data_IF_064487025839
#
_entry.id   IF_064487025839
#
_cell.length_a   1.000
_cell.length_b   1.000
_cell.length_c   1.000
_cell.angle_alpha   90.00
_cell.angle_beta   90.00
_cell.angle_gamma   90.00
#
_symmetry.space_group_name_H-M   'P 1'
#
loop_
_entity.id
_entity.type
_entity.pdbx_description
1 polymer ?
#
# COMPACT_ATOMS: atom_id res chain seq x y z
N UNK A 1 -3.64 21.45 -15.67
CA UNK A 1 -2.48 21.16 -16.02
C UNK A 1 -2.50 19.95 -17.09
N UNK A 2 -2.16 20.16 -18.19
CA UNK A 2 -2.62 19.16 -19.11
C UNK A 2 -1.30 18.18 -19.27
N UNK A 3 -1.50 16.51 -18.09
CA UNK A 3 -0.96 15.69 -17.76
C UNK A 3 -0.09 15.41 -19.11
N UNK A 4 1.47 15.26 -19.96
CA UNK A 4 2.11 14.48 -20.78
C UNK A 4 1.87 13.65 -21.31
N UNK A 5 1.24 12.92 -22.44
CA UNK A 5 1.17 10.98 -22.82
C UNK A 5 2.58 10.36 -22.09
N UNK A 6 3.69 11.11 -22.01
CA UNK A 6 4.89 10.38 -21.27
C UNK A 6 4.73 10.25 -19.64
N UNK A 7 4.17 11.31 -19.32
CA UNK A 7 3.96 11.16 -18.16
C UNK A 7 3.28 10.20 -17.72
N UNK A 8 1.99 10.21 -17.84
CA UNK A 8 1.00 9.22 -18.10
C UNK A 8 1.39 7.56 -17.70
N UNK A 9 2.25 7.56 -18.94
CA UNK A 9 2.85 5.87 -19.43
C UNK A 9 3.95 5.36 -17.97
N UNK A 10 4.79 6.94 -17.84
CA UNK A 10 5.47 6.77 -17.07
C UNK A 10 4.84 6.09 -15.27
N UNK A 11 3.85 6.71 -14.97
CA UNK A 11 3.39 6.37 -13.78
C UNK A 11 2.50 4.74 -14.00
N UNK A 12 2.06 4.83 -15.21
CA UNK A 12 1.74 3.38 -15.46
C UNK A 12 2.51 2.22 -15.24
N UNK A 13 3.63 2.28 -15.80
CA UNK A 13 4.80 1.34 -15.41
C UNK A 13 5.24 1.11 -14.34
N UNK A 14 5.14 2.53 -13.92
CA UNK A 14 5.49 1.87 -12.22
C UNK A 14 4.10 1.66 -11.35
N UNK A 15 3.17 1.80 -11.55
CA UNK A 15 1.91 1.35 -10.94
C UNK A 15 2.01 -0.40 -10.74
N UNK A 16 2.46 -0.52 -12.68
CA UNK A 16 2.52 -1.83 -12.63
C UNK A 16 3.67 -2.88 -11.75
N UNK A 17 4.91 -2.10 -12.11
CA UNK A 17 6.08 -2.52 -11.22
C UNK A 17 5.46 -2.70 -9.55
N UNK A 18 4.94 -1.48 -9.02
CA UNK A 18 4.12 -1.48 -7.70
C UNK A 18 3.58 -2.80 -7.62
N UNK A 19 2.40 -3.35 -8.38
CA UNK A 19 1.90 -4.35 -8.04
C UNK A 19 2.57 -5.54 -8.35
N UNK A 20 3.68 -6.13 -9.18
CA UNK A 20 4.62 -7.15 -9.33
C UNK A 20 5.59 -7.41 -7.72
N UNK A 21 5.96 -5.88 -7.54
CA UNK A 21 6.71 -6.36 -6.24
C UNK A 21 6.03 -6.29 -5.06
N UNK A 22 4.70 -5.63 -5.09
CA UNK A 22 3.83 -6.01 -3.93
C UNK A 22 3.30 -7.20 -3.59
N UNK A 23 3.52 -7.60 -4.37
CA UNK A 23 3.17 -9.38 -4.52
C UNK A 23 3.98 -10.14 -4.16
N UNK A 24 5.24 -9.91 -4.56
CA UNK A 24 6.47 -10.61 -4.47
C UNK A 24 6.59 -10.55 -2.88
N UNK A 25 6.70 -9.15 -2.39
CA UNK A 25 6.89 -9.05 -1.45
C UNK A 25 5.46 -9.98 -0.48
N UNK A 26 4.23 -9.76 -0.78
CA UNK A 26 3.77 -10.69 -0.28
C UNK A 26 3.68 -12.13 0.44
N UNK A 27 4.13 -12.72 -0.44
CA UNK A 27 4.33 -14.39 -0.82
C UNK A 27 5.95 -14.11 0.44
N UNK A 28 7.13 -13.06 -0.50
CA UNK A 28 8.39 -13.42 0.60
C UNK A 28 8.52 -12.80 2.28
N UNK A 29 7.32 -12.42 2.07
CA UNK A 29 6.97 -12.24 3.70
C UNK A 29 6.15 -13.31 4.14
N UNK A 30 5.17 -14.28 3.74
CA UNK A 30 4.74 -15.69 4.17
C UNK A 30 6.01 -16.12 4.37
N UNK A 31 6.32 -16.07 3.22
CA UNK A 31 7.97 -17.42 3.26
C UNK A 31 8.66 -17.10 4.32
N UNK A 32 9.20 -15.99 4.43
CA UNK A 32 10.45 -15.64 5.54
C UNK A 32 9.73 -15.66 6.86
N UNK A 33 8.23 -15.89 7.13
CA UNK A 33 7.86 -15.86 8.96
C UNK A 33 7.57 -17.34 9.10
N UNK A 34 7.37 -18.12 7.71
CA UNK A 34 7.15 -19.62 7.76
C UNK A 34 8.13 -20.78 7.80
N UNK A 35 8.95 -20.66 6.74
CA UNK A 35 9.85 -21.42 6.06
C UNK A 35 11.06 -21.00 6.66
N UNK A 36 11.45 -19.99 7.52
CA UNK A 36 12.88 -19.20 7.82
C UNK A 36 12.72 -19.18 9.10
N UNK A 37 14.47 -19.26 9.65
CA UNK A 37 14.27 -18.98 11.69
C UNK A 37 13.75 -17.77 11.96
N UNK A 38 13.53 -16.22 10.73
CA UNK A 38 13.52 -15.11 10.86
C UNK A 38 11.90 -14.86 11.77
N UNK A 39 12.11 -13.76 12.47
CA UNK A 39 11.24 -13.86 13.14
C UNK A 39 10.09 -12.33 12.00
N UNK A 40 9.00 -12.20 12.71
CA UNK A 40 8.70 -10.25 11.80
C UNK A 40 9.46 -9.41 12.53
N UNK A 41 10.40 -9.36 13.72
CA UNK A 41 10.89 -8.43 14.54
C UNK A 41 12.23 -8.24 12.79
N UNK A 42 13.10 -9.60 12.70
CA UNK A 42 14.34 -9.56 11.65
C UNK A 42 13.85 -9.42 10.66
N UNK A 43 13.09 -9.90 10.48
CA UNK A 43 12.12 -9.50 8.35
C UNK A 43 11.84 -8.08 8.26
N UNK A 44 11.12 -7.27 9.72
CA UNK A 44 11.16 -5.73 9.59
C UNK A 44 12.17 -5.37 9.83
N UNK A 45 14.17 -5.35 10.05
CA UNK A 45 15.02 -4.78 10.62
C UNK A 45 15.50 -4.93 8.98
N UNK A 46 15.39 -6.22 7.80
CA UNK A 46 15.93 -6.23 6.76
C UNK A 46 14.49 -5.20 6.20
N UNK A 47 13.79 -5.05 6.27
CA UNK A 47 12.78 -4.01 5.29
C UNK A 47 13.23 -2.95 5.26
N UNK A 48 12.96 -2.13 6.24
CA UNK A 48 13.73 -0.65 6.81
C UNK A 48 15.02 -0.29 7.12
N UNK A 49 15.85 -1.15 7.59
CA UNK A 49 17.02 -1.07 8.24
C UNK A 49 17.93 -0.90 6.68
N UNK A 50 18.06 -2.50 6.11
CA UNK A 50 18.62 -1.95 4.69
C UNK A 50 18.33 -0.84 3.94
N UNK A 51 17.33 -0.50 3.68
CA UNK A 51 16.93 1.12 2.45
C UNK A 51 17.22 1.88 3.32
N UNK A 52 17.08 2.25 4.95
CA UNK A 52 17.65 3.61 5.26
C UNK A 52 19.31 3.78 5.31
N UNK A 53 19.90 2.37 5.55
CA UNK A 53 21.62 2.12 5.21
C UNK A 53 21.70 2.76 3.65
N UNK A 54 20.96 2.05 2.87
CA UNK A 54 21.25 2.61 1.19
C UNK A 54 21.04 3.68 1.03
N UNK A 55 20.04 4.84 1.97
CA UNK A 55 19.16 5.54 1.31
C UNK A 55 20.24 7.37 2.41
N UNK A 56 20.92 6.71 3.60
CA UNK A 56 21.38 8.02 4.07
C UNK A 56 22.23 8.55 3.42
N UNK A 57 22.66 8.52 2.24
CA UNK A 57 23.43 9.67 2.02
C UNK A 57 22.37 11.17 1.93
N UNK A 58 21.19 10.80 1.31
CA UNK A 58 19.62 11.69 1.55
C UNK A 58 19.32 12.27 3.12
N UNK A 59 19.48 11.49 4.19
CA UNK A 59 19.70 12.14 5.39
C UNK A 59 20.56 12.74 5.96
N UNK A 60 21.89 12.93 5.18
CA UNK A 60 23.37 12.99 5.77
C UNK A 60 23.26 14.77 4.82
N UNK A 61 22.63 14.55 3.53
CA UNK A 61 22.08 16.07 3.24
C UNK A 61 21.29 17.11 3.69
N UNK A 62 20.82 16.35 4.68
CA UNK A 62 19.14 17.52 5.36
C UNK A 62 18.77 18.15 4.67
N UNK A 63 18.67 18.01 3.64
CA UNK A 63 16.95 18.50 2.70
C UNK A 63 16.02 17.36 2.49
N UNK A 64 15.94 16.61 3.38
CA UNK A 64 14.91 15.33 3.03
C UNK A 64 13.61 15.83 2.85
N UNK A 65 13.35 16.57 4.19
CA UNK A 65 11.82 17.00 4.21
C UNK A 65 11.73 18.45 3.31
N UNK A 66 10.60 18.07 2.61
CA UNK A 66 10.24 19.92 2.10
C UNK A 66 10.04 20.76 3.09
N UNK A 67 10.20 22.21 2.38
CA UNK A 67 9.78 23.53 3.34
C UNK A 67 8.39 23.52 3.27
N UNK A 68 7.62 23.04 4.56
CA UNK A 68 5.86 23.05 4.42
C UNK A 68 5.19 21.74 4.64
N UNK A 69 5.83 20.64 4.41
CA UNK A 69 5.38 19.31 4.96
C UNK A 69 5.01 19.33 6.37
N UNK A 70 3.50 18.81 6.89
CA UNK A 70 3.05 19.20 7.80
C UNK A 70 3.80 17.81 8.79
N UNK A 71 3.90 18.58 10.45
CA UNK A 71 4.37 17.23 11.06
C UNK A 71 3.45 15.90 11.20
N UNK A 72 2.41 16.53 11.11
CA UNK A 72 0.91 15.38 10.87
C UNK A 72 1.06 14.22 9.71
N UNK A 73 1.50 15.19 8.54
CA UNK A 73 1.39 13.88 7.62
C UNK A 73 3.24 13.34 7.42
N UNK A 74 4.24 13.89 7.94
CA UNK A 74 5.44 13.07 8.04
C UNK A 74 4.94 12.03 8.83
N UNK A 75 4.04 11.89 10.06
CA UNK A 75 3.89 10.65 11.33
C UNK A 75 2.54 9.96 10.55
N UNK A 76 1.93 10.19 9.81
CA UNK A 76 1.17 9.29 8.73
C UNK A 76 2.05 8.71 7.94
N UNK A 77 3.22 9.42 7.01
CA UNK A 77 3.62 8.83 6.09
C UNK A 77 4.69 7.26 7.14
N UNK A 78 5.17 7.33 8.28
CA UNK A 78 5.56 6.45 8.65
C UNK A 78 4.80 5.67 9.70
N UNK A 79 3.75 5.93 9.95
CA UNK A 79 2.78 5.33 10.46
C UNK A 79 1.92 4.22 9.46
N UNK A 80 1.68 5.16 8.16
CA UNK A 80 1.19 4.58 7.39
C UNK A 80 1.81 3.23 6.37
N UNK A 81 3.13 3.49 6.05
CA UNK A 81 3.90 2.93 4.90
C UNK A 81 4.89 2.37 5.59
N UNK A 82 5.33 3.20 6.76
CA UNK A 82 6.87 1.96 7.74
C UNK A 82 6.40 1.49 8.82
N UNK A 83 6.89 1.26 9.97
CA UNK A 83 7.31 0.43 10.68
C UNK A 83 5.99 -0.58 11.47
N UNK A 84 4.90 0.54 11.73
CA UNK A 84 4.02 -0.10 12.21
C UNK A 84 2.61 -1.10 10.83
N UNK A 85 2.77 -0.42 10.01
CA UNK A 85 2.41 -1.35 9.23
C UNK A 85 2.98 -2.33 8.35
N UNK A 86 4.27 -2.56 8.46
CA UNK A 86 4.91 -3.65 7.93
C UNK A 86 5.22 -4.88 9.30
N UNK A 87 4.79 -4.22 10.58
CA UNK A 87 4.57 -5.22 11.61
C UNK A 87 3.01 -5.71 11.64
N UNK A 88 2.19 -5.15 11.48
CA UNK A 88 0.84 -5.65 11.29
C UNK A 88 0.79 -6.67 10.06
N UNK A 89 2.13 -6.41 9.07
CA UNK A 89 1.92 -7.53 7.93
C UNK A 89 2.46 -8.51 8.00
N UNK A 90 3.65 -8.34 8.93
CA UNK A 90 4.52 -9.65 9.26
C UNK A 90 4.11 -10.69 10.13
N UNK A 91 3.40 -9.45 11.38
CA UNK A 91 2.74 -10.27 12.44
C UNK A 91 0.90 -11.37 11.49
N UNK A 92 0.28 -10.35 10.76
CA UNK A 92 -0.81 -11.42 9.80
C UNK A 92 -0.13 -12.81 9.36
N UNK A 93 1.10 -12.46 8.61
CA UNK A 93 1.48 -13.54 7.78
C UNK A 93 1.99 -14.80 8.79
N UNK A 94 1.91 -14.93 9.96
CA UNK A 94 2.22 -15.82 10.85
C UNK A 94 0.85 -16.34 11.07
N UNK A 95 -0.11 -15.97 10.83
CA UNK A 95 -1.29 -16.83 10.79
C UNK A 95 -2.33 -16.89 9.96
N UNK A 96 -1.82 -16.60 8.65
CA UNK A 96 -2.71 -16.46 7.75
C UNK A 96 -2.18 -16.56 6.83
N UNK A 97 -2.80 -17.39 5.31
CA UNK A 97 -1.62 -17.69 4.13
C UNK A 97 -1.51 -16.56 3.25
N UNK A 98 -0.80 -16.60 2.25
CA UNK A 98 -0.59 -15.66 1.79
C UNK A 98 -1.69 -14.75 0.51
N UNK A 99 -2.39 -15.96 0.33
CA UNK A 99 -3.93 -15.72 -0.54
C UNK A 99 -4.50 -14.31 0.37
N UNK A 100 -4.82 -14.46 1.89
CA UNK A 100 -5.43 -14.12 2.66
C UNK A 100 -4.80 -12.46 2.44
N UNK A 101 -3.77 -12.52 2.58
CA UNK A 101 -2.92 -11.07 2.41
C UNK A 101 -3.41 -10.59 0.95
N UNK A 102 -3.35 -10.85 -0.02
CA UNK A 102 -3.94 -10.21 -1.43
C UNK A 102 -5.38 -9.96 -1.38
N UNK A 103 -5.75 -10.67 -0.59
CA UNK A 103 -7.53 -10.35 -0.52
C UNK A 103 -8.08 -9.51 0.41
N UNK A 104 -7.81 -9.78 1.29
CA UNK A 104 -7.74 -8.48 2.60
C UNK A 104 -7.01 -7.45 2.27
N UNK A 105 -5.63 -7.49 2.56
CA UNK A 105 -4.71 -6.32 2.40
C UNK A 105 -4.68 -5.56 0.98
N UNK A 106 -4.90 -6.56 0.05
CA UNK A 106 -4.51 -5.40 -1.29
C UNK A 106 -6.23 -5.11 -1.70
N UNK A 107 -6.92 -6.11 -1.81
CA UNK A 107 -8.37 -5.61 -2.16
C UNK A 107 -9.10 -4.64 -1.51
N UNK A 108 -9.03 -5.03 -0.22
CA UNK A 108 -9.73 -3.47 0.46
C UNK A 108 -9.07 -2.37 0.50
N UNK A 109 -8.34 -2.12 -0.12
CA UNK A 109 -7.67 -0.36 -0.14
C UNK A 109 -8.70 0.38 -0.77
N UNK A 110 -9.06 0.11 -1.97
CA UNK A 110 -10.20 1.13 -2.28
C UNK A 110 -11.36 1.44 -1.56
N UNK A 111 -12.02 0.03 -0.70
CA UNK A 111 -13.29 0.58 0.60
C UNK A 111 -12.44 1.53 1.45
N UNK A 112 -10.93 1.37 1.92
CA UNK A 112 -10.53 2.53 2.83
C UNK A 112 -10.09 3.95 2.06
N UNK A 113 -9.90 3.67 1.37
CA UNK A 113 -9.51 5.34 0.49
C UNK A 113 -11.19 5.63 0.38
N UNK A 114 -11.96 5.28 -0.03
CA UNK A 114 -13.56 5.66 -0.21
C UNK A 114 -14.20 5.96 0.97
N UNK A 115 -13.33 5.36 2.04
CA UNK A 115 -14.25 5.90 3.49
C UNK A 115 -13.52 7.37 4.02
N UNK A 116 -11.85 7.08 3.86
CA UNK A 116 -11.13 8.04 4.25
C UNK A 116 -11.97 9.70 3.44
N UNK A 117 -11.98 9.61 2.28
CA UNK A 117 -12.49 10.52 1.61
C UNK A 117 -13.97 10.69 1.89
N UNK A 118 -15.09 10.18 2.30
CA UNK A 118 -16.13 10.66 2.82
C UNK A 118 -15.95 11.50 4.23
N UNK A 119 -14.74 10.62 5.13
CA UNK A 119 -14.43 11.44 6.41
C UNK A 119 -14.25 12.80 6.58
N UNK A 120 -13.14 12.60 5.29
CA UNK A 120 -12.50 14.10 5.48
C UNK A 120 -12.74 15.31 4.48
N UNK A 121 -13.27 14.81 3.59
CA UNK A 121 -13.95 15.72 2.55
C UNK A 121 -15.23 15.66 2.17
N UNK A 122 -16.20 14.84 2.77
CA UNK A 122 -17.84 14.73 2.46
C UNK A 122 -18.22 14.16 1.06
N UNK A 123 -16.74 13.43 0.66
CA UNK A 123 -16.93 12.74 -0.74
C UNK A 123 -18.07 12.24 -1.13
N UNK A 124 -18.94 11.99 -1.56
CA UNK A 124 -20.04 10.91 -1.54
C UNK A 124 -19.74 10.10 -2.76
N UNK A 125 -19.76 8.54 -2.24
CA UNK A 125 -19.59 8.11 -3.72
C UNK A 125 -20.48 7.31 -4.45
N UNK A 126 -20.63 8.09 -5.78
CA UNK A 126 -21.84 7.43 -6.38
C UNK A 126 -21.33 6.81 -7.67
N UNK A 127 -22.42 5.82 -8.62
CA UNK A 127 -22.37 5.43 -9.81
C UNK A 127 -21.43 4.00 -9.62
N UNK A 128 -21.15 3.99 -10.59
CA UNK A 128 -19.80 3.38 -10.90
C UNK A 128 -18.77 2.67 -9.76
N UNK A 129 -17.96 4.01 -9.05
CA UNK A 129 -17.58 4.20 -7.96
C UNK A 129 -18.50 2.85 -6.68
N UNK A 130 -19.26 3.17 -6.57
CA UNK A 130 -20.09 2.25 -5.09
C UNK A 130 -20.24 0.91 -5.53
N UNK A 131 -20.71 0.25 -7.08
CA UNK A 131 -20.58 -0.53 -7.65
C UNK A 131 -19.53 -1.35 -7.08
N UNK A 132 -18.42 -0.27 -7.61
CA UNK A 132 -16.77 -1.23 -7.43
C UNK A 132 -16.72 -1.47 -5.93
N UNK A 133 -16.91 -0.56 -5.14
CA UNK A 133 -16.62 -0.63 -3.29
C UNK A 133 -17.87 -2.01 -3.43
N UNK A 134 -19.16 -2.01 -3.67
CA UNK A 134 -19.87 -2.95 -3.35
C UNK A 134 -19.91 -4.40 -3.49
N UNK A 135 -19.28 -4.30 -4.60
CA UNK A 135 -18.37 -5.23 -5.42
C UNK A 135 -17.18 -6.10 -4.66
N UNK A 136 -16.47 -5.28 -3.93
CA UNK A 136 -15.29 -5.71 -3.10
C UNK A 136 -16.05 -6.03 -1.52
N UNK A 137 -16.65 -5.28 -1.31
CA UNK A 137 -17.39 -6.12 0.15
C UNK A 137 -17.73 -7.38 0.07
N UNK A 138 -18.55 -7.44 -0.98
CA UNK A 138 -19.39 -8.79 -1.57
C UNK A 138 -17.92 -10.07 -1.43
N UNK A 139 -17.18 -10.02 -1.99
CA UNK A 139 -16.35 -10.08 -2.52
C UNK A 139 -15.56 -10.94 -1.20
N UNK A 140 -15.11 -10.06 -0.17
CA UNK A 140 -14.49 -10.46 1.17
C UNK A 140 -15.57 -10.58 1.73
N UNK A 141 -16.53 -10.72 1.78
CA UNK A 141 -17.94 -11.55 2.89
C UNK A 141 -17.78 -12.67 2.37
N UNK A 142 -18.06 -12.68 1.00
CA UNK A 142 -17.62 -14.56 0.45
C UNK A 142 -16.56 -15.28 0.64
N UNK A 143 -16.17 -14.61 0.84
CA UNK A 143 -13.96 -15.30 1.50
C UNK A 143 -14.12 -15.38 2.84
N UNK A 144 -14.50 -14.58 3.41
CA UNK A 144 -14.77 -14.54 5.32
C UNK A 144 -15.68 -16.12 5.62
N UNK A 145 -16.70 -16.19 4.53
CA UNK A 145 -17.85 -16.43 5.12
C UNK A 145 -17.76 -18.32 4.43
N UNK A 146 -17.08 -18.08 3.47
CA UNK A 146 -16.69 -19.52 2.66
C UNK A 146 -15.47 -20.27 3.29
N UNK A 147 -14.82 -19.24 4.07
CA UNK A 147 -13.47 -19.97 4.56
C UNK A 147 -13.48 -20.22 6.30
N UNK A 148 -14.71 -19.52 7.02
CA UNK A 148 -14.97 -19.61 8.05
C UNK A 148 -14.46 -21.07 9.39
N UNK A 149 -14.94 -21.53 8.67
CA UNK A 149 -14.67 -22.61 9.58
C UNK A 149 -13.20 -23.37 9.43
N UNK A 150 -12.50 -23.43 8.59
CA UNK A 150 -10.51 -23.39 8.47
C UNK A 150 -10.27 -22.14 9.21
N UNK A 151 -10.93 -21.16 8.92
CA UNK A 151 -10.48 -19.71 9.62
C UNK A 151 -10.35 -19.53 11.14
N UNK A 152 -11.15 -20.39 11.44
CA UNK A 152 -11.51 -20.56 13.21
C UNK A 152 -10.95 -21.95 13.50
N UNK A 153 -10.36 -22.93 13.44
CA UNK A 153 -9.85 -24.32 13.33
C UNK A 153 -8.35 -23.27 13.49
N UNK A 154 -7.64 -22.68 12.19
CA UNK A 154 -5.99 -23.03 11.97
C UNK A 154 -6.19 -21.04 12.88
N UNK A 155 -6.48 -20.42 13.25
CA UNK A 155 -6.85 -18.67 13.88
C UNK A 155 -6.22 -18.45 12.98
N UNK A 156 -7.15 -18.39 11.57
CA UNK A 156 -6.55 -17.58 10.08
C UNK A 156 -7.04 -15.82 10.24
N UNK A 157 -8.59 -15.74 11.13
CA UNK A 157 -9.10 -14.40 11.69
C UNK A 157 -7.85 -13.41 12.35
N UNK A 158 -7.27 -13.69 12.91
CA UNK A 158 -5.97 -13.19 13.36
C UNK A 158 -5.35 -12.37 12.39
N UNK A 159 -5.00 -12.64 11.76
CA UNK A 159 -4.10 -12.83 10.59
C UNK A 159 -5.18 -11.79 9.30
N UNK A 160 -6.33 -12.31 8.96
CA UNK A 160 -7.01 -11.27 8.62
C UNK A 160 -7.35 -9.61 9.09
N UNK A 161 -7.51 -9.69 10.34
CA UNK A 161 -7.72 -8.31 10.88
C UNK A 161 -6.49 -7.91 10.66
N UNK A 162 -5.50 -8.02 11.11
CA UNK A 162 -3.90 -7.47 11.04
C UNK A 162 -4.03 -7.39 9.50
N UNK A 163 -3.93 -7.44 8.55
CA UNK A 163 -4.29 -7.34 7.18
C UNK A 163 -5.28 -5.99 6.69
N UNK A 164 -6.46 -6.12 7.03
CA UNK A 164 -7.31 -5.04 7.21
C UNK A 164 -6.87 -4.05 7.57
N UNK A 165 -5.93 -3.72 9.14
CA UNK A 165 -5.80 -3.14 9.74
C UNK A 165 -4.12 -2.57 9.11
N UNK A 166 -3.31 -2.87 8.53
CA UNK A 166 -2.47 -2.71 7.54
C UNK A 166 -3.07 -2.16 6.30
N UNK A 167 -3.65 -2.53 5.61
CA UNK A 167 -4.79 -1.69 4.94
C UNK A 167 -5.09 -0.34 4.42
N UNK A 168 -5.80 -0.40 5.79
CA UNK A 168 -5.85 0.85 6.43
C UNK A 168 -4.88 1.60 6.64
N UNK A 169 -3.53 1.28 7.05
CA UNK A 169 -2.25 2.17 7.53
C UNK A 169 -1.90 2.40 6.18
N UNK A 170 -1.86 1.78 5.07
CA UNK A 170 -1.06 1.63 3.99
C UNK A 170 -1.92 2.77 2.94
N UNK A 171 -3.72 2.76 2.99
CA UNK A 171 -4.30 3.78 2.51
C UNK A 171 -3.93 5.26 3.45
N UNK A 172 -3.67 5.55 4.62
CA UNK A 172 -3.01 6.94 5.09
C UNK A 172 -1.89 7.36 4.91
N UNK A 173 -1.25 6.75 4.46
CA UNK A 173 0.43 6.61 3.69
C UNK A 173 0.26 7.27 2.14
N UNK A 174 -0.46 6.48 1.19
CA UNK A 174 -1.16 6.88 0.20
C UNK A 174 -1.17 8.54 -0.17
N UNK A 175 -2.39 8.24 1.04
CA UNK A 175 -3.34 9.80 0.92
C UNK A 175 -2.30 11.18 1.31
N UNK A 176 -1.41 10.69 2.57
CA UNK A 176 0.00 11.49 3.09
C UNK A 176 0.41 11.45 2.48
N UNK A 177 0.90 10.66 1.45
CA UNK A 177 2.19 11.04 0.79
C UNK A 177 1.93 11.92 -0.76
N UNK A 178 1.05 11.45 -1.26
CA UNK A 178 0.16 12.52 -2.39
C UNK A 178 0.07 13.98 -2.26
N UNK A 179 0.27 14.17 -0.33
CA UNK A 179 0.04 15.75 -0.43
C UNK A 179 1.60 16.20 0.45
N UNK A 180 2.27 15.76 0.49
CA UNK A 180 3.54 15.80 1.35
C UNK A 180 4.75 16.59 0.34
N UNK A 181 4.59 16.85 -1.08
CA UNK A 181 5.27 17.29 -1.33
C UNK A 181 6.90 16.81 -2.07
N UNK A 182 6.96 15.54 -1.16
CA UNK A 182 8.30 14.43 -1.10
C UNK A 182 8.36 14.37 -2.80
N UNK A 183 9.73 14.20 -3.11
CA UNK A 183 9.95 12.96 -4.29
C UNK A 183 9.75 11.93 -3.55
N UNK A 184 9.50 10.64 -4.94
CA UNK A 184 9.55 9.39 -3.94
C UNK A 184 10.62 8.86 -3.64
N UNK A 185 12.07 9.25 -3.84
CA UNK A 185 13.13 8.90 -3.39
C UNK A 185 13.37 9.52 -1.70
N UNK A 186 12.64 10.69 -1.63
CA UNK A 186 12.37 11.79 -0.27
C UNK A 186 11.98 10.26 0.68
N UNK A 187 10.46 10.23 0.21
CA UNK A 187 9.29 9.62 0.71
C UNK A 187 9.98 7.95 1.24
N UNK A 188 10.94 7.19 0.49
CA UNK A 188 11.24 6.07 0.51
C UNK A 188 12.60 5.92 1.47
N UNK A 189 13.33 7.16 1.52
CA UNK A 189 14.29 7.29 2.71
C UNK A 189 13.81 7.58 4.09
N UNK A 190 12.86 8.78 4.08
CA UNK A 190 11.92 9.34 5.28
C UNK A 190 11.56 7.74 5.98
N UNK A 191 10.33 7.28 5.40
CA UNK A 191 9.69 6.09 6.02
C UNK A 191 10.25 5.47 6.57
N UNK A 192 11.59 4.66 5.79
CA UNK A 192 12.81 3.76 6.06
C UNK A 192 13.62 4.20 6.97
N UNK A 193 14.20 5.60 6.90
CA UNK A 193 15.20 5.96 8.36
C UNK A 193 13.97 5.77 9.58
N UNK A 194 12.93 6.73 9.45
CA UNK A 194 12.29 6.77 10.49
C UNK A 194 11.40 5.67 11.14
N UNK A 195 11.36 4.64 10.39
CA UNK A 195 10.81 3.59 10.86
C UNK A 195 12.08 2.59 11.68
N UNK A 196 13.22 2.10 10.92
CA UNK A 196 14.63 1.79 11.63
C UNK A 196 14.83 2.36 12.92
N UNK A 197 14.63 3.85 12.92
CA UNK A 197 15.07 4.57 14.15
C UNK A 197 13.91 4.14 14.86
N UNK A 198 12.88 3.77 15.10
CA UNK A 198 11.64 3.43 15.87
C UNK A 198 11.95 1.52 16.20
N UNK A 199 12.31 1.30 15.39
CA UNK A 199 12.45 -0.19 15.45
C UNK A 199 14.22 -0.36 16.71
N UNK A 200 14.58 0.08 16.66
CA UNK A 200 15.92 -0.06 17.14
C UNK A 200 15.84 -0.28 18.89
N UNK A 201 14.45 0.74 19.48
CA UNK A 201 14.45 0.35 21.20
C UNK A 201 13.64 -1.12 20.72
N UNK A 202 12.71 -1.05 20.24
CA UNK A 202 12.26 -2.43 20.01
C UNK A 202 12.55 -3.69 20.34
N UNK A 203 13.79 -3.73 19.04
CA UNK A 203 14.72 -4.71 19.03
C UNK A 203 15.47 -4.65 20.35
N UNK A 204 16.11 -3.98 21.19
CA UNK A 204 16.39 -3.76 22.21
C UNK A 204 15.80 -4.09 23.04
N UNK A 205 14.59 -4.22 23.32
CA UNK A 205 13.77 -4.85 24.17
C UNK A 205 13.62 -5.92 24.19
N UNK A 206 13.55 -6.61 23.03
CA UNK A 206 12.81 -7.83 22.33
C UNK A 206 14.27 -9.26 22.20
N UNK A 207 15.17 -8.47 22.45
CA UNK A 207 16.82 -9.20 22.63
C UNK A 207 17.12 -9.50 21.27
N UNK A 208 18.51 -10.09 21.18
CA UNK A 208 18.90 -10.25 19.69
C UNK A 208 18.27 -10.81 18.87
N UNK A 209 18.62 -10.02 17.51
CA UNK A 209 17.52 -10.73 16.61
C UNK A 209 18.20 -12.13 16.24
N UNK A 210 16.85 -13.05 15.85
CA UNK A 210 17.44 -14.06 15.00
C UNK A 210 18.07 -14.34 14.01
N UNK A 211 18.31 -13.11 13.41
CA UNK A 211 19.63 -13.38 11.98
C UNK A 211 20.95 -13.65 12.53
N UNK A 212 21.27 -13.81 13.11
CA UNK A 212 22.63 -14.69 13.47
C UNK A 212 22.72 -16.43 13.77
N UNK A 213 21.51 -16.56 14.05
CA UNK A 213 21.18 -18.12 14.06
C UNK A 213 20.83 -19.02 12.59
N UNK A 214 20.12 -17.55 11.55
CA UNK A 214 19.42 -18.00 9.98
C UNK A 214 20.31 -18.43 9.45
N UNK A 215 19.81 -19.27 8.75
CA UNK A 215 20.71 -19.59 7.31
C UNK A 215 21.08 -18.66 6.80
N UNK A 216 22.15 -18.32 6.09
CA UNK A 216 22.83 -17.30 5.45
C UNK A 216 22.12 -17.36 3.76
N UNK A 217 21.64 -18.62 3.04
CA UNK A 217 20.99 -18.35 1.95
C UNK A 217 19.21 -17.55 2.21
N UNK A 218 18.67 -17.87 3.86
CA UNK A 218 17.38 -16.76 3.93
C UNK A 218 17.74 -15.80 4.52
N UNK A 219 18.54 -15.86 5.04
CA UNK A 219 19.00 -13.74 4.94
C UNK A 219 19.22 -13.13 3.84
N UNK A 220 20.17 -13.56 3.20
CA UNK A 220 20.80 -13.15 1.49
C UNK A 220 19.28 -12.61 0.76
N UNK A 221 18.42 -13.90 0.68
CA UNK A 221 16.90 -13.98 -0.23
C UNK A 221 16.20 -13.02 0.83
N UNK A 222 16.29 -12.90 1.93
CA UNK A 222 14.92 -12.09 2.51
C UNK A 222 15.36 -10.61 2.75
N UNK A 223 17.32 -10.47 2.91
CA UNK A 223 17.43 -8.68 2.94
C UNK A 223 17.48 -8.33 1.37
N UNK A 224 17.42 -9.26 0.04
CA UNK A 224 16.99 -8.93 -1.27
C UNK A 224 15.95 -8.44 -1.37
N UNK A 225 14.94 -9.45 -1.24
CA UNK A 225 13.53 -9.08 -1.29
C UNK A 225 13.04 -8.31 -0.65
N UNK A 226 13.09 -8.03 0.72
CA UNK A 226 11.99 -7.40 1.95
C UNK A 226 13.12 -6.01 1.64
N UNK A 227 14.45 -5.78 2.05
CA UNK A 227 15.13 -4.63 1.95
C UNK A 227 15.35 -3.65 0.73
N UNK A 228 15.88 -4.27 -0.35
CA UNK A 228 16.13 -3.65 -2.04
C UNK A 228 15.27 -3.56 -2.44
N UNK A 229 14.11 -5.25 -2.48
CA UNK A 229 13.18 -5.23 -3.67
C UNK A 229 11.96 -4.61 -3.19
N UNK A 230 11.26 -4.59 -2.25
CA UNK A 230 10.42 -4.03 -1.51
C UNK A 230 10.40 -3.17 -0.95
N UNK A 231 11.37 -2.87 0.31
CA UNK A 231 11.41 -1.91 1.02
C UNK A 231 11.54 -0.41 0.38
N UNK A 232 13.04 -0.35 -0.26
CA UNK A 232 13.73 0.07 -1.65
C UNK A 232 12.91 0.49 -2.57
N UNK A 233 12.93 -0.51 -3.73
CA UNK A 233 12.35 0.09 -4.83
C UNK A 233 11.16 0.04 -4.58
N UNK A 234 10.16 -1.11 -3.99
CA UNK A 234 8.21 -0.53 -3.41
C UNK A 234 8.34 0.63 -3.60
N UNK A 235 8.56 1.24 -2.57
CA UNK A 235 8.06 2.29 -2.02
C UNK A 235 8.59 3.61 -3.49
N UNK A 236 9.66 3.40 -3.71
CA UNK A 236 10.23 4.57 -5.06
C UNK A 236 8.99 4.11 -5.71
N UNK A 237 9.17 3.07 -6.57
CA UNK A 237 7.75 2.47 -7.53
C UNK A 237 7.01 3.57 -7.17
N UNK A 238 6.19 3.02 -6.36
CA UNK A 238 5.05 3.43 -5.65
C UNK A 238 4.84 4.67 -5.25
N UNK A 239 5.78 5.17 -5.44
CA UNK A 239 5.99 6.95 -4.90
C UNK A 239 5.62 7.68 -6.28
N UNK A 240 6.10 7.38 -7.19
CA UNK A 240 6.48 7.50 -8.34
C UNK A 240 5.25 7.99 -9.11
N UNK A 241 4.02 6.38 -8.94
CA UNK A 241 3.11 6.11 -9.54
C UNK A 241 2.12 6.90 -9.00
N UNK A 242 2.42 7.78 -7.44
CA UNK A 242 1.31 8.57 -6.94
C UNK A 242 1.73 9.67 -7.88
N UNK A 243 2.78 9.97 -7.49
CA UNK A 243 3.42 11.44 -7.57
C UNK A 243 3.11 12.14 -9.08
N UNK A 244 2.93 10.55 -10.16
CA UNK A 244 2.43 11.00 -11.41
C UNK A 244 0.98 10.51 -11.94
N UNK A 245 0.41 10.11 -11.65
CA UNK A 245 -1.17 9.62 -11.42
C UNK A 245 -2.00 10.17 -10.43
N UNK A 246 -1.62 10.50 -9.59
CA UNK A 246 -2.62 10.64 -8.05
C UNK A 246 -2.66 9.45 -7.16
N UNK A 247 -3.09 9.59 -6.23
CA UNK A 247 -3.09 8.17 -5.41
C UNK A 247 -4.44 7.37 -6.01
N UNK A 248 -5.66 8.24 -6.21
CA UNK A 248 -6.20 7.30 -6.62
C UNK A 248 -6.31 5.90 -7.68
N UNK A 249 -5.37 6.63 -9.05
CA UNK A 249 -5.24 6.16 -10.20
C UNK A 249 -3.94 5.15 -9.73
N UNK A 250 -3.18 5.24 -8.97
CA UNK A 250 -1.79 4.73 -8.21
C UNK A 250 -2.65 3.38 -7.78
N UNK A 251 -3.64 3.51 -6.59
CA UNK A 251 -4.07 2.03 -6.07
C UNK A 251 -4.56 1.35 -6.99
N UNK A 252 -5.06 1.23 -8.76
CA UNK A 252 -5.44 0.31 -9.62
C UNK A 252 -4.19 -0.46 -9.26
N UNK A 253 -3.19 -0.57 -8.93
CA UNK A 253 -1.94 -1.50 -8.88
C UNK A 253 -2.74 -2.81 -8.24
N UNK A 254 -3.11 -2.47 -7.16
CA UNK A 254 -3.84 -2.98 -6.57
C UNK A 254 -4.71 -4.10 -6.92
N UNK A 255 -5.19 -4.20 -7.83
CA UNK A 255 -6.22 -4.99 -8.64
C UNK A 255 -5.85 -6.36 -8.82
N UNK A 256 -4.27 -6.25 -9.33
CA UNK A 256 -3.75 -7.21 -9.58
C UNK A 256 -3.20 -8.00 -8.74
N UNK A 257 -3.05 -7.09 -7.70
CA UNK A 257 -2.00 -8.30 -6.60
C UNK A 257 -2.75 -9.26 -6.02
N UNK A 258 -4.33 -9.38 -5.40
CA UNK A 258 -4.93 -10.58 -5.10
C UNK A 258 -4.68 -11.31 -6.19
N UNK A 259 -4.71 -11.79 -7.41
CA UNK A 259 -4.58 -12.14 -8.26
C UNK A 259 -3.19 -13.22 -8.21
N UNK A 260 -2.02 -12.04 -8.23
CA UNK A 260 -0.62 -12.57 -8.28
C UNK A 260 -0.41 -13.19 -7.06
N UNK A 261 -0.55 -12.85 -5.58
CA UNK A 261 -0.63 -13.48 -4.31
C UNK A 261 -0.93 -14.82 -4.45
N UNK A 262 -2.08 -14.87 -4.88
CA UNK A 262 -2.92 -16.22 -4.82
C UNK A 262 -2.08 -17.03 -5.66
N UNK A 263 -2.04 -16.79 -7.06
CA UNK A 263 -1.69 -17.68 -7.78
C UNK A 263 0.12 -18.21 -7.45
N UNK A 264 0.70 -16.96 -7.00
CA UNK A 264 1.91 -17.15 -6.78
C UNK A 264 2.40 -17.94 -5.44
N UNK A 265 1.47 -18.03 -4.65
CA UNK A 265 1.30 -18.66 -3.28
C UNK A 265 0.96 -20.21 -3.68
N UNK A 266 0.01 -20.06 -4.25
CA UNK A 266 -0.36 -22.06 -5.29
C UNK A 266 1.07 -22.50 -5.77
N UNK A 267 1.54 -21.65 -6.72
CA UNK A 267 2.86 -21.62 -7.31
C UNK A 267 4.21 -22.36 -6.73
N UNK A 268 4.20 -21.28 -5.69
CA UNK A 268 5.54 -21.34 -5.19
C UNK A 268 5.68 -22.25 -3.09
N UNK A 269 4.17 -21.95 -2.64
CA UNK A 269 4.44 -22.19 -1.21
C UNK A 269 3.06 -24.14 -1.68
N UNK A 270 2.96 -24.37 -2.47
CA UNK A 270 2.01 -25.47 -3.12
C UNK A 270 0.30 -24.95 -1.53
N UNK A 271 0.13 -23.79 -1.47
CA UNK A 271 -1.10 -22.98 -1.04
C UNK A 271 -2.29 -23.33 -1.91
N UNK A 272 -3.04 -23.75 -1.39
CA UNK A 272 -4.54 -24.46 -2.42
C UNK A 272 -5.15 -23.04 -2.67
N UNK A 273 -5.65 -22.90 -4.03
CA UNK A 273 -6.52 -22.43 -4.29
C UNK A 273 -7.71 -22.59 -4.12
N UNK A 274 -8.56 -21.71 -3.53
CA UNK A 274 -9.89 -22.49 -2.73
C UNK A 274 -10.88 -21.44 -3.67
N UNK A 275 -12.19 -22.72 -3.75
CA UNK A 275 -13.49 -21.93 -4.41
C UNK A 275 -13.86 -20.84 -3.78
N UNK A 276 -13.92 -20.20 -2.20
CA UNK A 276 -13.79 -19.36 -2.05
C UNK A 276 -12.73 -18.12 -2.48
N UNK A 277 -11.80 -18.63 -2.31
CA UNK A 277 -10.72 -17.33 -2.74
C UNK A 277 -11.01 -17.43 -4.81
N UNK A 278 -11.68 -18.27 -5.34
CA UNK A 278 -11.67 -17.78 -6.90
C UNK A 278 -12.89 -16.68 -6.87
N UNK A 279 -14.24 -17.31 -6.16
CA UNK A 279 -15.08 -16.01 -5.95
C UNK A 279 -14.69 -14.63 -5.64
N UNK A 280 -13.92 -14.69 -4.39
CA UNK A 280 -13.71 -13.65 -3.92
C UNK A 280 -12.84 -12.56 -4.79
N UNK A 281 -12.06 -13.11 -5.92
CA UNK A 281 -11.14 -12.57 -6.61
C UNK A 281 -12.12 -12.26 -7.99
N UNK A 282 -13.14 -13.28 -8.32
CA UNK A 282 -14.38 -12.09 -9.55
C UNK A 282 -14.98 -11.56 -9.29
N UNK A 283 -15.18 -10.85 -7.46
CA UNK A 283 -15.90 -9.68 -7.14
C UNK A 283 -14.60 -8.37 -6.93
N UNK A 284 -13.58 -8.81 -6.69
CA UNK A 284 -12.67 -8.13 -5.90
C UNK A 284 -12.37 -7.15 -7.07
N UNK A 285 -11.41 -7.59 -7.69
CA UNK A 285 -10.73 -7.31 -9.21
C UNK A 285 -11.61 -6.49 -9.91
N UNK A 286 -12.91 -6.90 -10.51
CA UNK A 286 -13.59 -5.81 -11.14
C UNK A 286 -13.76 -4.49 -10.16
N UNK A 287 -14.26 -4.79 -8.68
CA UNK A 287 -14.69 -4.20 -7.90
C UNK A 287 -13.36 -3.01 -7.73
N UNK A 288 -12.25 -3.22 -7.76
CA UNK A 288 -10.87 -2.17 -7.89
C UNK A 288 -10.59 -1.18 -8.82
N UNK A 289 -11.54 -2.21 -10.12
CA UNK A 289 -10.97 -1.60 -11.35
C UNK A 289 -12.54 -0.22 -11.19
N UNK A 290 -13.30 -0.80 -11.06
CA UNK A 290 -14.48 0.08 -10.82
C UNK A 290 -14.67 1.39 -9.93
N UNK A 291 -14.12 1.18 -8.70
CA UNK A 291 -13.71 2.05 -7.01
C UNK A 291 -12.32 3.05 -7.56
N UNK A 292 -11.66 2.50 -8.75
CA UNK A 292 -10.14 3.27 -9.30
C UNK A 292 -11.00 4.61 -9.53
N UNK A 293 -12.24 4.73 -10.34
CA UNK A 293 -12.75 5.65 -11.11
C UNK A 293 -11.67 6.00 -12.80
N UNK A 294 -10.90 4.71 -13.04
CA UNK A 294 -10.24 4.41 -14.15
C UNK A 294 -11.49 4.61 -15.25
N UNK A 295 -12.32 4.26 -15.49
CA UNK A 295 -14.14 4.79 -16.58
C UNK A 295 -14.61 5.76 -16.03
N UNK A 296 -13.95 6.64 -15.76
CA UNK A 296 -14.28 8.76 -15.56
C UNK A 296 -13.91 8.84 -16.76
N UNK A 297 -14.64 9.48 -17.95
CA UNK A 297 -14.31 10.58 -18.44
C UNK A 297 -14.01 11.72 -18.07
N UNK A 298 -12.82 12.41 -18.07
CA UNK A 298 -12.68 14.04 -17.79
C UNK A 298 -13.89 14.53 -17.46
N UNK A 299 -15.21 15.37 -17.23
CA UNK A 299 -15.54 16.83 -17.45
C UNK A 299 -14.60 17.47 -18.05
N UNK A 300 -15.59 17.84 -18.84
CA UNK A 300 -14.87 19.35 -19.81
C UNK A 300 -14.78 20.36 -18.17
N UNK A 301 -13.64 21.08 -18.19
CA UNK A 301 -13.36 21.75 -17.64
C UNK A 301 -14.39 23.28 -17.73
N UNK A 302 -15.61 23.49 -17.00
CA UNK A 302 -15.99 24.19 -16.88
C UNK A 302 -15.64 25.99 -16.65
N UNK A 303 -15.23 26.19 -18.20
CA UNK A 303 -14.66 27.86 -17.71
C UNK A 303 -14.75 28.74 -16.68
N UNK A 304 -14.11 29.18 -15.88
CA UNK A 304 -13.83 30.45 -15.68
C UNK A 304 -13.87 31.30 -16.33
N UNK A 305 -15.10 32.05 -16.93
CA UNK A 305 -15.07 33.10 -17.52
C UNK A 305 -16.65 33.41 -17.37
N UNK A 306 -17.09 34.07 -16.09
CA UNK A 306 -18.23 34.57 -15.52
C UNK A 306 -18.14 35.15 -14.72
N UNK A 307 -16.99 36.54 -14.75
CA UNK A 307 -17.05 37.60 -13.76
C UNK A 307 -15.98 38.09 -14.01
N UNK A 308 -16.19 39.13 -15.17
CA UNK A 308 -15.76 40.56 -15.41
C UNK A 308 -17.20 41.19 -16.39
N UNK A 309 -17.96 41.64 -15.45
CA UNK A 309 -19.10 42.77 -15.71
C UNK A 309 -18.01 44.24 -15.16
N UNK A 310 -17.07 45.26 -15.77
CA UNK A 310 -16.99 46.36 -15.41
C UNK A 310 -18.11 47.31 -14.49
N UNK A 311 -18.29 47.64 -13.44
CA UNK A 311 -18.88 48.77 -12.51
C UNK A 311 -18.81 50.01 -13.22
N UNK A 312 -20.09 50.32 -14.30
CA UNK A 312 -19.67 51.82 -15.30
C UNK A 312 -21.78 52.57 -14.71
N UNK A 313 -21.39 53.60 -13.46
CA UNK A 313 -21.85 54.74 -13.05
C UNK A 313 -23.58 54.76 -14.18
N UNK A 314 -24.20 55.05 -12.86
CA UNK A 314 -25.49 55.91 -13.23
C UNK A 314 -25.44 57.83 -13.57
N UNK A 315 -26.02 58.37 -13.91
CA UNK A 315 -26.28 59.16 -14.31
C UNK A 315 -27.59 59.59 -13.06
N UNK A 316 -27.30 60.73 -12.23
CA UNK A 316 -28.06 61.23 -10.96
C UNK A 316 -28.77 62.53 -11.98
N UNK A 317 -30.00 62.88 -11.18
CA UNK A 317 -30.86 63.94 -12.23
C UNK A 317 -30.55 65.21 -13.08
#
# INVERSE_FOLDING_TARGET
MTTSPRTLWIGALAALAAALIGSAWQLLSRHGVTATALGPMDLALLRYGIPALLLSPLWLRGRLVPPGASRGALVLLVVGGGLPFGLLVLAGAQWAPASHMGIFMAGSLPLFTALGAWIYRGERVQGLRLLGLAGIAVGMTIFAAGSFGDTLRQQHWRGDLLFLAAALLWTVYSLAFGRCGMSAWQGAAFVNGASTLLLLPLLWLAGLPRLFAAPWTDIAVQAAGQGVVAGLLGLVVYGIAITRLGAARAALSSALVPVLTTLGAAWWMNEPVTRPALWALSFVVPGVVLASGALRRRAPAQNATASLQPTSESPRP
#
